data_IF_143289409739
#
_entry.id   IF_143289409739
#
_cell.length_a   1.000
_cell.length_b   1.000
_cell.length_c   1.000
_cell.angle_alpha   90.00
_cell.angle_beta   90.00
_cell.angle_gamma   90.00
#
_symmetry.space_group_name_H-M   'P 1'
#
loop_
_entity.id
_entity.type
_entity.pdbx_description
1 polymer ?
#
# COMPACT_ATOMS: atom_id res chain seq x y z
N UNK A 1 -13.68 5.36 -15.79
CA UNK A 1 -13.60 4.00 -16.10
C UNK A 1 -13.41 2.87 -16.74
N UNK A 2 -12.81 2.99 -18.04
CA UNK A 2 -12.90 2.24 -19.34
C UNK A 2 -11.04 2.42 -19.47
N UNK A 3 -10.20 2.46 -18.68
CA UNK A 3 -8.91 3.33 -18.72
C UNK A 3 -8.33 1.33 -18.88
N UNK A 4 -8.64 0.49 -17.98
CA UNK A 4 -8.17 -0.86 -18.01
C UNK A 4 -8.76 -1.67 -19.44
N UNK A 5 -9.18 -1.03 -20.36
CA UNK A 5 -9.64 -1.88 -21.73
C UNK A 5 -9.32 -0.89 -22.90
N UNK A 6 -7.95 0.03 -22.26
CA UNK A 6 -7.62 0.76 -23.84
C UNK A 6 -8.07 2.05 -24.05
N UNK A 7 -8.99 2.68 -23.57
CA UNK A 7 -9.83 3.92 -23.66
C UNK A 7 -9.32 4.75 -22.72
N UNK A 8 -9.05 5.97 -23.52
CA UNK A 8 -8.80 7.12 -22.38
C UNK A 8 -10.01 8.11 -22.26
N UNK A 9 -9.94 9.27 -21.47
CA UNK A 9 -11.18 9.65 -21.25
C UNK A 9 -11.87 10.12 -22.03
N UNK A 10 -11.45 10.52 -23.73
CA UNK A 10 -11.89 11.46 -24.49
C UNK A 10 -12.66 9.96 -25.66
N UNK A 11 -12.47 9.01 -25.52
CA UNK A 11 -13.25 7.16 -26.21
C UNK A 11 -14.02 7.39 -25.38
N UNK A 12 -13.90 7.12 -24.03
CA UNK A 12 -14.79 6.95 -22.57
C UNK A 12 -15.74 7.92 -23.37
N UNK A 13 -16.07 9.32 -22.73
CA UNK A 13 -16.54 10.31 -23.68
C UNK A 13 -17.56 10.02 -24.17
N UNK A 14 -16.76 9.52 -25.26
CA UNK A 14 -17.42 9.81 -26.99
C UNK A 14 -18.30 8.53 -27.04
N UNK A 15 -17.87 7.41 -26.65
CA UNK A 15 -18.90 6.17 -26.36
C UNK A 15 -20.02 6.57 -25.38
N UNK A 16 -20.15 6.95 -24.15
CA UNK A 16 -21.02 7.18 -23.12
C UNK A 16 -21.94 8.56 -24.47
N UNK A 17 -21.59 9.33 -24.93
CA UNK A 17 -22.20 10.34 -25.73
C UNK A 17 -23.00 9.07 -26.47
N UNK A 18 -22.62 8.12 -27.62
CA UNK A 18 -23.43 7.41 -28.50
C UNK A 18 -24.73 6.53 -27.54
N UNK A 19 -24.18 5.98 -27.11
CA UNK A 19 -24.75 5.13 -25.90
C UNK A 19 -26.22 5.54 -25.48
N UNK A 20 -25.59 7.00 -25.24
CA UNK A 20 -27.14 7.91 -24.89
C UNK A 20 -27.93 8.81 -25.56
N UNK A 21 -27.20 9.09 -26.46
CA UNK A 21 -28.19 9.69 -27.94
C UNK A 21 -28.95 8.45 -28.98
N UNK A 22 -28.01 7.55 -28.95
CA UNK A 22 -27.86 6.24 -29.92
C UNK A 22 -27.79 6.20 -30.89
N UNK A 23 -27.84 7.53 -31.60
CA UNK A 23 -26.72 7.93 -33.05
C UNK A 23 -26.72 9.42 -33.14
N UNK A 24 -25.46 9.45 -33.44
CA UNK A 24 -24.81 11.03 -34.00
C UNK A 24 -23.95 11.18 -35.14
N UNK A 25 -23.59 12.26 -35.94
CA UNK A 25 -22.71 12.70 -36.34
C UNK A 25 -21.71 13.22 -35.84
N UNK A 26 -20.42 13.63 -36.52
CA UNK A 26 -19.47 14.18 -36.21
C UNK A 26 -19.48 15.55 -35.65
N UNK A 27 -20.43 15.87 -36.19
CA UNK A 27 -20.58 17.64 -35.93
C UNK A 27 -21.63 17.51 -34.81
N UNK A 28 -21.87 16.68 -34.17
CA UNK A 28 -23.39 16.22 -33.15
C UNK A 28 -22.10 16.04 -31.95
N UNK A 29 -21.49 15.10 -32.22
CA UNK A 29 -20.40 14.42 -31.28
C UNK A 29 -19.51 15.71 -30.75
N UNK A 30 -18.61 16.21 -31.63
CA UNK A 30 -17.85 17.38 -31.24
C UNK A 30 -18.88 18.28 -30.76
N UNK A 31 -19.62 19.08 -30.84
CA UNK A 31 -20.28 19.99 -30.02
C UNK A 31 -20.37 19.54 -28.61
N UNK A 32 -20.83 18.68 -28.41
CA UNK A 32 -21.06 17.68 -27.06
C UNK A 32 -20.35 17.26 -26.60
N UNK A 33 -18.88 17.30 -26.95
CA UNK A 33 -18.08 16.79 -26.07
C UNK A 33 -16.88 17.92 -26.10
N UNK A 34 -17.35 19.35 -26.70
CA UNK A 34 -16.14 20.47 -27.14
C UNK A 34 -15.11 20.00 -27.78
N UNK A 35 -15.02 18.68 -28.70
CA UNK A 35 -13.83 18.77 -29.35
C UNK A 35 -13.85 19.42 -30.64
N UNK A 36 -12.94 19.73 -31.34
CA UNK A 36 -12.51 19.77 -33.03
C UNK A 36 -13.06 18.62 -33.89
N UNK A 37 -13.70 18.73 -34.80
CA UNK A 37 -14.51 17.78 -35.67
C UNK A 37 -13.31 16.70 -35.91
N UNK A 38 -12.46 17.06 -36.33
CA UNK A 38 -10.75 16.15 -36.44
C UNK A 38 -10.56 15.45 -35.28
N UNK A 39 -10.81 15.60 -34.04
CA UNK A 39 -10.82 15.18 -33.16
C UNK A 39 -12.30 14.47 -32.72
N UNK A 40 -13.11 14.32 -32.98
CA UNK A 40 -14.28 13.37 -32.87
C UNK A 40 -14.25 12.48 -33.87
N UNK A 41 -14.39 12.97 -35.09
CA UNK A 41 -13.97 11.64 -35.66
C UNK A 41 -12.79 10.84 -35.45
N UNK A 42 -11.40 10.70 -35.32
CA UNK A 42 -10.39 10.55 -34.62
C UNK A 42 -10.90 9.29 -33.47
N UNK A 43 -11.59 9.78 -32.64
CA UNK A 43 -12.21 8.90 -31.70
C UNK A 43 -13.02 8.34 -32.05
N UNK A 44 -14.08 8.27 -32.94
CA UNK A 44 -14.67 7.41 -33.75
C UNK A 44 -14.54 6.47 -34.58
N UNK A 45 -13.25 7.07 -35.30
CA UNK A 45 -12.67 5.77 -35.54
C UNK A 45 -12.00 5.32 -34.61
N UNK A 46 -11.47 5.37 -33.84
CA UNK A 46 -10.68 4.22 -32.35
C UNK A 46 -11.47 4.09 -32.13
N UNK A 47 -13.03 4.02 -31.96
CA UNK A 47 -14.00 3.40 -31.00
C UNK A 47 -14.54 2.06 -31.62
N UNK A 48 -14.55 2.56 -33.45
CA UNK A 48 -14.72 1.58 -34.44
C UNK A 48 -13.91 0.67 -34.83
N UNK A 49 -12.65 0.40 -34.74
CA UNK A 49 -10.82 0.04 -34.27
C UNK A 49 -11.34 -1.56 -33.21
N UNK A 50 -12.20 -0.61 -31.77
CA UNK A 50 -12.09 -1.67 -30.93
C UNK A 50 -13.46 -2.12 -30.93
N UNK A 51 -14.15 -1.92 -31.84
CA UNK A 51 -15.99 -2.88 -32.10
C UNK A 51 -16.80 -2.16 -31.03
N UNK A 52 -16.47 -0.81 -30.63
CA UNK A 52 -17.50 -0.23 -29.80
C UNK A 52 -18.41 0.77 -30.86
N UNK A 53 -17.86 1.50 -31.62
CA UNK A 53 -19.06 2.10 -32.29
C UNK A 53 -18.85 1.74 -33.88
N UNK A 54 -19.67 1.54 -34.73
CA UNK A 54 -19.90 1.38 -36.38
C UNK A 54 -20.80 3.12 -36.64
N UNK A 55 -21.08 2.66 -38.29
CA UNK A 55 -21.64 3.81 -38.64
C UNK A 55 -22.76 2.99 -38.70
N UNK A 56 -23.95 3.51 -39.21
CA UNK A 56 -25.41 3.41 -38.89
C UNK A 56 -25.69 2.94 -40.49
N UNK A 57 -26.32 1.80 -40.44
CA UNK A 57 -26.55 1.12 -42.02
C UNK A 57 -27.93 2.07 -42.65
N UNK A 58 -28.73 2.10 -40.90
CA UNK A 58 -30.15 3.18 -41.35
C UNK A 58 -30.22 4.91 -41.30
N UNK A 59 -29.11 4.79 -41.00
CA UNK A 59 -28.53 6.88 -41.32
C UNK A 59 -27.47 6.64 -41.71
N UNK A 60 -26.93 6.86 -43.41
CA UNK A 60 -25.93 7.36 -43.78
C UNK A 60 -25.29 8.45 -42.89
N UNK A 61 -23.55 8.60 -42.75
CA UNK A 61 -23.13 9.69 -42.11
C UNK A 61 -23.27 9.62 -40.66
N UNK A 62 -24.20 8.77 -40.11
CA UNK A 62 -24.45 8.79 -38.07
C UNK A 62 -23.85 7.81 -38.08
N UNK A 63 -22.89 7.92 -36.94
CA UNK A 63 -22.40 6.67 -35.91
C UNK A 63 -23.10 6.21 -35.23
N UNK A 64 -23.27 5.08 -34.51
CA UNK A 64 -24.26 4.35 -33.34
C UNK A 64 -23.26 3.36 -32.54
N UNK A 65 -23.28 3.25 -30.80
CA UNK A 65 -22.89 2.50 -29.92
C UNK A 65 -23.23 1.03 -30.50
N UNK A 66 -22.22 0.19 -30.45
CA UNK A 66 -22.34 -1.16 -30.06
C UNK A 66 -22.82 -1.42 -28.44
N UNK A 67 -23.72 -2.18 -28.68
CA UNK A 67 -24.20 -2.61 -27.12
C UNK A 67 -23.72 -3.02 -25.91
N UNK A 68 -23.14 -2.55 -25.11
CA UNK A 68 -22.14 -2.23 -24.13
C UNK A 68 -22.22 -4.00 -23.39
N UNK A 69 -23.16 -4.26 -23.23
CA UNK A 69 -22.86 -5.48 -22.63
C UNK A 69 -22.21 -6.59 -23.12
N UNK A 70 -22.23 -6.18 -24.91
CA UNK A 70 -21.68 -7.32 -25.70
C UNK A 70 -20.50 -6.93 -26.79
N UNK A 71 -20.18 -5.60 -26.30
CA UNK A 71 -18.76 -5.22 -27.11
C UNK A 71 -17.93 -5.05 -25.75
N UNK A 72 -17.86 -4.29 -24.51
CA UNK A 72 -16.90 -4.33 -23.52
C UNK A 72 -16.80 -5.12 -22.90
N UNK A 73 -18.08 -6.56 -23.01
CA UNK A 73 -17.30 -7.94 -22.57
C UNK A 73 -16.32 -8.41 -23.30
N UNK A 74 -16.34 -8.71 -24.67
CA UNK A 74 -15.58 -8.93 -25.69
C UNK A 74 -13.98 -8.62 -25.59
N UNK A 75 -13.97 -6.91 -25.38
CA UNK A 75 -12.59 -6.58 -25.32
C UNK A 75 -12.65 -7.13 -23.85
N UNK A 76 -13.14 -6.91 -22.68
CA UNK A 76 -12.50 -7.38 -21.27
C UNK A 76 -12.41 -8.86 -21.47
N UNK A 77 -12.71 -9.84 -22.71
CA UNK A 77 -12.61 -11.11 -22.58
C UNK A 77 -10.95 -11.47 -23.53
N UNK A 78 -10.69 -10.36 -24.76
CA UNK A 78 -9.44 -10.21 -25.16
C UNK A 78 -8.26 -9.35 -24.22
N UNK A 79 -8.57 -8.92 -23.31
CA UNK A 79 -7.47 -8.21 -22.34
C UNK A 79 -7.52 -9.38 -21.46
N UNK A 80 -8.07 -10.01 -21.29
CA UNK A 80 -7.95 -11.43 -20.07
C UNK A 80 -7.13 -12.17 -20.67
N UNK A 81 -7.18 -12.73 -22.15
CA UNK A 81 -6.62 -13.72 -22.83
C UNK A 81 -5.27 -12.93 -23.13
N UNK A 82 -5.05 -11.90 -23.86
CA UNK A 82 -3.56 -11.50 -23.56
C UNK A 82 -2.99 -11.04 -22.74
N UNK A 83 -3.36 -11.05 -20.86
CA UNK A 83 -2.69 -10.98 -19.97
C UNK A 83 -2.58 -12.42 -19.35
N UNK A 84 -3.05 -13.26 -19.54
CA UNK A 84 -2.98 -15.15 -19.90
C UNK A 84 -1.73 -15.15 -20.11
N UNK A 85 -1.44 -14.37 -21.50
CA UNK A 85 -0.56 -15.02 -22.71
C UNK A 85 0.36 -14.42 -21.85
N UNK A 86 0.46 -13.13 -21.40
CA UNK A 86 2.00 -12.06 -20.67
C UNK A 86 2.49 -12.94 -19.23
N UNK A 87 1.16 -13.25 -18.83
CA UNK A 87 1.84 -14.66 -17.53
C UNK A 87 2.22 -16.03 -17.82
N UNK A 88 2.31 -16.37 -19.06
CA UNK A 88 2.63 -17.63 -19.63
C UNK A 88 3.86 -17.56 -19.77
N UNK A 89 4.36 -16.21 -20.73
CA UNK A 89 5.73 -15.47 -21.10
C UNK A 89 6.21 -15.66 -19.91
N UNK A 90 6.21 -14.32 -18.91
CA UNK A 90 6.63 -14.54 -17.73
C UNK A 90 7.05 -15.48 -17.03
N UNK A 91 6.59 -17.12 -17.07
CA UNK A 91 5.85 -17.97 -16.43
C UNK A 91 7.77 -18.48 -17.43
N UNK A 92 7.71 -18.64 -18.60
CA UNK A 92 8.48 -19.33 -19.65
C UNK A 92 10.05 -18.65 -19.18
N UNK A 93 9.92 -17.21 -19.03
CA UNK A 93 11.68 -16.49 -19.25
C UNK A 93 11.70 -16.56 -17.46
N UNK A 94 11.12 -17.13 -16.47
CA UNK A 94 11.59 -17.20 -15.42
C UNK A 94 12.11 -19.01 -15.14
N UNK A 95 11.49 -19.24 -16.15
CA UNK A 95 11.95 -21.21 -16.48
C UNK A 95 13.20 -21.06 -17.10
N UNK A 96 13.56 -20.16 -18.38
CA UNK A 96 15.00 -20.12 -19.09
C UNK A 96 15.81 -19.33 -18.04
N UNK A 97 15.29 -18.60 -17.33
CA UNK A 97 16.53 -17.98 -16.30
C UNK A 97 16.92 -19.12 -15.05
N UNK A 98 15.81 -19.74 -14.46
CA UNK A 98 16.18 -20.62 -14.02
C UNK A 98 17.10 -21.89 -14.45
N UNK A 99 17.00 -22.55 -16.10
CA UNK A 99 17.61 -23.38 -16.45
C UNK A 99 18.82 -22.93 -17.20
N UNK A 100 19.21 -21.43 -17.51
CA UNK A 100 20.61 -21.06 -17.47
C UNK A 100 21.05 -20.61 -16.52
N UNK A 101 21.03 -21.13 -15.13
CA UNK A 101 21.87 -21.02 -13.83
C UNK A 101 21.98 -22.66 -13.95
N UNK A 102 23.26 -22.76 -14.49
CA UNK A 102 23.72 -23.86 -14.20
C UNK A 102 23.88 -24.65 -13.11
N UNK A 103 23.20 -25.60 -12.32
CA UNK A 103 22.68 -26.16 -11.40
C UNK A 103 21.67 -25.91 -10.65
N UNK A 104 20.75 -26.56 -10.13
CA UNK A 104 20.18 -25.39 -9.13
C UNK A 104 21.06 -25.86 -7.77
N UNK A 105 21.65 -25.08 -7.49
CA UNK A 105 22.55 -24.54 -6.26
C UNK A 105 21.77 -23.72 -5.91
N UNK A 106 21.84 -23.68 -4.14
CA UNK A 106 21.47 -22.58 -3.38
C UNK A 106 20.74 -21.14 -3.70
N UNK A 107 22.10 -20.62 -4.75
CA UNK A 107 21.68 -19.42 -5.21
C UNK A 107 20.71 -18.51 -5.72
N UNK A 108 19.24 -19.75 -6.10
CA UNK A 108 18.27 -19.45 -6.61
C UNK A 108 17.08 -18.73 -5.29
N UNK A 109 17.51 -19.12 -4.01
CA UNK A 109 16.86 -19.24 -3.10
C UNK A 109 17.62 -17.47 -2.38
N UNK A 110 18.41 -16.98 -2.97
CA UNK A 110 19.18 -15.90 -2.24
C UNK A 110 20.08 -15.26 -3.31
N UNK A 111 19.07 -14.29 -4.01
CA UNK A 111 19.88 -13.07 -4.92
C UNK A 111 20.87 -12.08 -4.01
N UNK A 112 21.19 -11.67 -4.45
CA UNK A 112 22.34 -10.46 -3.73
C UNK A 112 22.41 -8.90 -4.54
N UNK A 113 21.58 -8.13 -4.63
CA UNK A 113 21.59 -6.77 -4.90
C UNK A 113 22.21 -5.62 -4.33
N UNK A 114 23.33 -4.77 -5.50
CA UNK A 114 24.02 -3.47 -4.59
C UNK A 114 24.10 -2.88 -5.66
N UNK A 115 24.22 -2.01 -4.73
CA UNK A 115 23.98 0.02 -5.55
C UNK A 115 22.59 0.21 -4.75
N UNK A 116 22.81 1.43 -4.25
CA UNK A 116 21.40 2.20 -3.57
C UNK A 116 20.28 1.91 -4.99
N UNK A 117 20.28 2.20 -6.39
CA UNK A 117 19.45 2.15 -7.24
C UNK A 117 18.48 1.36 -7.28
N UNK A 118 19.38 -0.07 -7.32
CA UNK A 118 19.31 -1.28 -8.02
C UNK A 118 18.38 -1.79 -6.47
N UNK A 119 18.95 -1.68 -5.25
CA UNK A 119 18.11 -1.95 -4.37
C UNK A 119 16.93 -1.01 -3.68
N UNK A 120 16.70 -0.06 -4.32
CA UNK A 120 15.56 0.99 -4.31
C UNK A 120 14.76 0.34 -5.10
N UNK A 121 14.82 0.00 -7.01
CA UNK A 121 14.35 -0.70 -7.64
C UNK A 121 13.90 -2.05 -7.20
N UNK A 122 14.24 -3.30 -6.75
CA UNK A 122 14.15 -4.02 -5.85
C UNK A 122 12.66 -3.85 -5.04
N UNK A 123 13.39 -3.32 -3.81
CA UNK A 123 12.50 -2.71 -3.18
C UNK A 123 10.30 -2.74 -3.85
N UNK A 124 10.88 -1.40 -4.63
CA UNK A 124 9.44 -0.93 -5.30
C UNK A 124 9.02 -2.34 -6.38
N UNK A 125 9.71 -3.45 -6.56
CA UNK A 125 9.47 -4.52 -7.24
C UNK A 125 8.47 -5.44 -5.86
N UNK A 126 8.88 -5.36 -5.03
CA UNK A 126 8.39 -6.10 -3.87
C UNK A 126 7.37 -5.96 -3.86
N UNK A 127 6.95 -4.53 -3.24
CA UNK A 127 5.69 -4.07 -2.86
C UNK A 127 4.69 -3.89 -4.12
N UNK A 128 4.98 -3.31 -5.09
CA UNK A 128 4.00 -3.29 -6.46
C UNK A 128 3.77 -5.27 -6.83
N UNK A 129 4.70 -6.30 -6.65
CA UNK A 129 4.60 -7.68 -6.69
C UNK A 129 3.37 -8.38 -5.56
N UNK A 130 3.04 -7.45 -4.30
CA UNK A 130 2.44 -7.90 -3.32
C UNK A 130 0.92 -7.96 -3.90
N UNK A 131 0.06 -8.78 -3.46
CA UNK A 131 -0.99 -9.01 -3.30
C UNK A 131 -2.05 -9.85 -2.41
N UNK A 132 -1.29 -9.85 -1.15
CA UNK A 132 -2.16 -10.42 -0.28
C UNK A 132 -1.56 -9.68 1.40
N UNK A 133 -0.46 -9.56 1.56
CA UNK A 133 -0.06 -9.36 2.74
C UNK A 133 1.67 -8.14 2.42
N UNK A 134 2.29 -7.17 3.02
CA UNK A 134 3.36 -6.82 3.43
C UNK A 134 3.77 -6.76 4.63
N UNK A 135 4.79 -7.48 5.04
CA UNK A 135 5.42 -7.15 6.15
C UNK A 135 6.83 -6.54 6.84
N UNK A 136 6.49 -5.32 7.61
CA UNK A 136 7.96 -4.83 7.76
C UNK A 136 8.37 -4.76 9.00
N UNK A 137 9.89 -4.67 8.94
CA UNK A 137 10.70 -4.17 10.59
C UNK A 137 11.60 -3.01 10.01
N UNK A 138 11.11 -1.76 10.33
CA UNK A 138 11.67 -0.66 10.52
C UNK A 138 12.40 -0.12 11.13
N UNK A 139 13.81 0.27 10.69
CA UNK A 139 14.69 0.48 11.53
C UNK A 139 15.24 1.81 11.56
N UNK A 140 15.68 2.63 12.32
CA UNK A 140 15.90 3.99 12.17
C UNK A 140 17.05 4.81 11.24
N UNK A 141 17.79 3.83 10.34
CA UNK A 141 18.58 4.09 9.17
C UNK A 141 17.77 3.07 7.75
N UNK A 142 17.54 4.19 7.48
CA UNK A 142 17.00 4.37 5.94
C UNK A 142 18.01 4.54 5.06
N UNK A 143 18.61 3.27 4.86
CA UNK A 143 19.70 2.87 3.66
C UNK A 143 19.67 3.06 2.69
N UNK A 144 18.44 3.87 1.77
CA UNK A 144 17.69 3.46 0.56
C UNK A 144 16.76 4.11 0.46
N UNK A 145 15.24 4.01 0.64
CA UNK A 145 13.93 4.37 0.73
C UNK A 145 13.17 4.39 1.87
N UNK A 146 13.17 6.20 1.39
CA UNK A 146 12.17 6.79 2.84
C UNK A 146 10.68 6.25 2.62
N UNK A 147 9.68 6.51 3.69
CA UNK A 147 8.60 6.31 3.48
C UNK A 147 7.64 7.16 3.12
N UNK A 148 7.94 8.62 3.15
CA UNK A 148 7.44 9.86 2.31
C UNK A 148 7.40 9.96 0.69
N UNK A 149 8.18 8.83 -0.23
CA UNK A 149 8.34 8.79 -1.18
C UNK A 149 7.83 7.58 -2.41
N UNK A 150 7.24 6.92 -1.16
CA UNK A 150 6.89 5.18 -1.52
C UNK A 150 5.42 4.93 -2.17
N UNK A 151 5.50 5.65 -3.38
CA UNK A 151 3.80 5.09 -4.84
C UNK A 151 3.59 3.66 -4.46
N UNK A 152 4.65 3.05 -4.70
CA UNK A 152 4.48 1.32 -4.57
C UNK A 152 3.26 0.84 -3.50
N UNK A 153 4.17 1.54 -1.99
CA UNK A 153 2.78 1.12 -0.95
C UNK A 153 1.75 1.89 -0.80
N UNK A 154 1.26 2.78 -1.39
CA UNK A 154 0.00 3.54 -1.91
C UNK A 154 -0.83 2.83 -3.01
N UNK A 155 0.07 2.41 -4.14
CA UNK A 155 -0.81 1.73 -4.64
C UNK A 155 -1.07 0.23 -4.77
N UNK A 156 -0.08 -0.57 -3.36
CA UNK A 156 -0.14 -1.71 -3.06
C UNK A 156 -2.04 -1.47 -2.07
N UNK A 157 -1.48 -0.49 -1.27
CA UNK A 157 -3.15 -0.44 -0.15
C UNK A 157 -4.01 -0.46 -1.27
N UNK A 158 -4.50 0.71 -1.91
CA UNK A 158 -4.99 0.99 -3.08
C UNK A 158 -5.32 -0.50 -3.53
N UNK A 159 -4.99 -1.56 -3.93
CA UNK A 159 -5.20 -3.15 -4.37
C UNK A 159 -5.88 -3.65 -3.24
N UNK A 160 -5.97 -3.03 -2.03
CA UNK A 160 -6.16 -3.91 -0.70
C UNK A 160 -4.95 -5.19 -0.38
N UNK A 161 -4.16 -4.56 -0.16
CA UNK A 161 -2.77 -5.52 0.10
C UNK A 161 -3.13 -5.11 1.73
N UNK A 162 -3.14 -5.99 2.71
CA UNK A 162 -2.17 -5.85 3.97
C UNK A 162 -1.45 -5.28 4.04
N UNK A 163 -0.90 -4.27 5.60
CA UNK A 163 0.44 -3.97 6.03
C UNK A 163 0.66 -3.82 7.08
N UNK A 164 1.34 -4.94 7.75
CA UNK A 164 1.44 -5.09 8.83
C UNK A 164 2.97 -4.97 9.20
N UNK A 165 3.38 -3.70 10.23
CA UNK A 165 4.66 -3.19 9.98
C UNK A 165 5.05 -2.49 11.63
N UNK A 166 6.17 -3.24 11.64
CA UNK A 166 6.94 -2.52 13.21
C UNK A 166 7.93 -2.05 13.28
N UNK A 167 7.95 -0.76 13.58
CA UNK A 167 8.69 0.26 13.89
C UNK A 167 9.77 0.14 15.38
N UNK A 168 11.15 0.39 14.89
CA UNK A 168 12.11 0.47 16.18
C UNK A 168 11.59 2.02 16.59
N UNK A 169 11.20 1.97 17.96
CA UNK A 169 11.63 3.62 18.72
C UNK A 169 12.21 4.50 18.25
N UNK A 170 13.38 3.92 17.89
CA UNK A 170 14.45 5.49 17.49
C UNK A 170 13.80 5.67 16.19
N UNK A 171 13.35 5.33 15.44
CA UNK A 171 12.24 5.73 14.22
C UNK A 171 11.76 7.08 14.72
N UNK A 172 10.68 7.09 15.62
CA UNK A 172 10.05 8.08 16.11
C UNK A 172 11.23 9.56 16.51
N UNK A 173 12.05 9.23 16.99
CA UNK A 173 12.92 10.41 17.20
C UNK A 173 13.66 10.80 16.02
N UNK A 174 13.33 10.34 14.58
CA UNK A 174 14.10 10.71 13.42
C UNK A 174 12.80 12.40 12.99
N UNK A 175 13.70 12.93 12.31
CA UNK A 175 12.88 14.44 11.71
C UNK A 175 11.19 13.66 10.94
N UNK A 176 11.04 13.00 10.40
CA UNK A 176 10.09 12.82 9.57
C UNK A 176 9.52 11.34 9.96
N UNK A 177 9.95 10.83 11.04
CA UNK A 177 9.44 9.73 11.67
C UNK A 177 8.03 9.72 11.82
N UNK A 178 7.51 10.52 12.57
CA UNK A 178 6.22 10.56 12.84
C UNK A 178 5.01 10.88 11.90
N UNK A 179 5.55 12.03 10.81
CA UNK A 179 5.07 11.76 9.64
C UNK A 179 4.58 10.46 8.91
N UNK A 180 5.81 10.51 8.71
CA UNK A 180 5.66 8.57 7.88
C UNK A 180 4.74 7.67 8.44
N UNK A 181 5.03 7.89 10.26
CA UNK A 181 3.53 6.90 10.29
C UNK A 181 2.46 7.22 10.68
N UNK A 182 1.94 8.43 10.76
CA UNK A 182 0.99 8.56 10.76
C UNK A 182 0.53 8.65 9.04
N UNK A 183 1.12 8.60 8.39
CA UNK A 183 0.44 8.40 7.44
C UNK A 183 0.58 7.10 6.54
N UNK A 184 1.41 6.33 6.92
CA UNK A 184 0.92 4.78 7.57
C UNK A 184 -0.25 4.52 7.99
N UNK A 185 -0.38 4.83 9.45
CA UNK A 185 -2.30 4.63 9.96
C UNK A 185 -2.76 5.56 9.03
N UNK A 186 -2.91 6.51 8.55
CA UNK A 186 -3.92 7.04 7.75
C UNK A 186 -4.48 5.68 6.17
N UNK A 187 -3.72 4.78 6.36
CA UNK A 187 -3.85 3.95 5.13
C UNK A 187 -4.14 2.63 6.07
N UNK A 188 -5.00 2.67 7.04
CA UNK A 188 -5.24 1.45 7.46
C UNK A 188 -4.34 0.44 7.66
N UNK A 189 -2.57 0.79 7.73
CA UNK A 189 -2.03 -0.12 8.29
C UNK A 189 -1.51 -0.51 9.42
N UNK A 190 -1.39 -1.79 10.58
CA UNK A 190 -1.33 -2.26 11.22
C UNK A 190 0.18 -2.23 11.37
N UNK A 191 0.50 -0.83 12.46
CA UNK A 191 1.70 -0.47 13.07
C UNK A 191 1.90 -0.46 14.87
N UNK A 192 2.97 -1.13 14.71
CA UNK A 192 3.59 -1.77 15.94
C UNK A 192 4.93 -0.79 16.25
N UNK A 193 5.06 -0.78 17.56
CA UNK A 193 6.60 -0.56 18.00
C UNK A 193 7.13 -1.05 18.99
N UNK A 194 8.09 -1.49 19.19
CA UNK A 194 9.74 -2.46 19.73
C UNK A 194 10.60 -1.09 19.57
N UNK A 195 11.47 -1.47 21.55
CA UNK A 195 12.55 -0.95 21.65
C UNK A 195 13.76 -0.60 20.24
N UNK A 196 13.93 -1.96 19.77
CA UNK A 196 14.84 -2.57 19.35
C UNK A 196 14.01 -3.45 17.97
N UNK A 197 14.65 -3.22 16.97
CA UNK A 197 14.01 -4.54 15.69
C UNK A 197 15.74 -5.74 15.64
N UNK A 198 15.85 -6.84 15.65
CA UNK A 198 16.87 -7.55 14.97
C UNK A 198 17.47 -7.01 13.86
N UNK A 199 17.00 -6.31 12.86
CA UNK A 199 17.73 -6.36 11.49
C UNK A 199 15.97 -5.44 10.93
N UNK A 200 16.44 -4.63 9.66
CA UNK A 200 15.91 -4.11 8.68
C UNK A 200 15.11 -5.17 8.05
N UNK A 201 13.65 -5.80 7.69
CA UNK A 201 12.89 -6.48 6.84
C UNK A 201 11.76 -6.13 6.14
N UNK A 202 11.95 -6.93 4.78
CA UNK A 202 10.20 -7.07 4.33
C UNK A 202 10.09 -7.76 3.74
N UNK A 203 8.77 -8.56 3.72
CA UNK A 203 8.26 -9.57 3.27
C UNK A 203 6.84 -9.30 2.71
N UNK A 204 7.05 -9.84 1.22
CA UNK A 204 5.67 -10.12 0.73
C UNK A 204 5.07 -11.24 0.10
N UNK A 205 4.03 -11.09 0.58
CA UNK A 205 3.00 -12.69 0.64
C UNK A 205 3.86 -13.69 0.91
N UNK A 206 4.53 -13.84 1.66
CA UNK A 206 5.47 -14.88 2.04
C UNK A 206 5.92 -15.84 0.89
N UNK A 207 6.19 -14.91 -0.11
CA UNK A 207 6.98 -15.78 -0.99
C UNK A 207 8.18 -14.82 -1.71
N UNK A 208 8.07 -13.99 -1.29
CA UNK A 208 10.02 -13.35 -1.29
C UNK A 208 9.89 -12.22 -0.21
N UNK A 209 11.52 -12.07 -0.07
CA UNK A 209 12.13 -10.97 1.38
C UNK A 209 13.21 -10.46 1.27
N UNK A 210 12.90 -9.17 1.68
CA UNK A 210 14.68 -8.53 1.61
C UNK A 210 15.36 -8.13 2.54
N UNK A 211 16.37 -8.17 2.85
CA UNK A 211 17.05 -7.61 4.36
C UNK A 211 18.16 -7.24 3.45
N UNK A 212 18.81 -6.24 4.15
CA UNK A 212 20.05 -5.28 3.92
C UNK A 212 21.11 -6.34 4.40
N UNK A 213 22.18 -6.38 3.14
CA UNK A 213 23.27 -7.00 3.63
C UNK A 213 24.26 -6.20 4.16
N UNK A 214 24.39 -6.20 5.33
CA UNK A 214 25.98 -5.29 6.34
C UNK A 214 27.01 -5.48 4.93
N UNK A 215 27.72 -4.97 4.53
CA UNK A 215 28.67 -4.93 3.65
C UNK A 215 29.55 -3.87 4.47
N UNK A 216 30.98 -4.72 4.24
CA UNK A 216 32.14 -3.88 4.36
C UNK A 216 32.99 -2.78 3.00
N UNK A 217 31.92 -2.52 2.40
CA UNK A 217 31.72 -1.91 1.25
C UNK A 217 30.85 -1.08 1.14
N UNK A 218 31.43 0.41 0.36
CA UNK A 218 31.01 1.86 0.52
C UNK A 218 29.31 1.84 -0.07
N UNK A 219 29.00 0.84 -0.92
CA UNK A 219 27.80 0.78 -1.44
C UNK A 219 26.74 0.16 -0.90
N UNK A 220 25.45 0.34 -0.93
CA UNK A 220 24.27 -0.08 -0.42
C UNK A 220 24.39 -1.75 -0.97
N UNK A 221 23.95 -2.62 0.03
CA UNK A 221 23.23 -4.25 -0.78
C UNK A 221 22.30 -4.53 -0.32
N UNK A 222 21.70 -5.19 -0.76
CA UNK A 222 20.07 -6.37 -0.31
C UNK A 222 20.64 -7.63 -0.45
N UNK A 223 19.92 -8.50 0.39
CA UNK A 223 19.45 -10.21 -0.19
C UNK A 223 18.36 -10.18 -0.25
N UNK A 224 17.70 -10.66 -1.24
CA UNK A 224 16.49 -11.14 -1.51
C UNK A 224 16.33 -12.17 -1.74
N UNK A 225 15.09 -12.76 -1.00
CA UNK A 225 15.58 -14.16 -0.18
C UNK A 225 14.04 -14.61 -1.25
N UNK A 226 13.70 -15.82 -2.02
CA UNK A 226 12.50 -16.72 -2.49
C UNK A 226 12.44 -17.46 -1.63
N UNK A 227 10.94 -17.84 -2.25
CA UNK A 227 10.12 -19.08 -0.92
C UNK A 227 11.05 -20.07 -1.01
N UNK A 228 12.00 -20.43 0.85
CA UNK A 228 12.76 -20.58 1.03
C UNK A 228 12.12 -21.02 2.69
N UNK A 229 13.20 -22.68 3.09
CA UNK A 229 12.70 -23.01 4.63
C UNK A 229 13.97 -20.99 5.31
N UNK A 230 14.67 -20.58 4.15
CA UNK A 230 15.09 -19.31 5.18
C UNK A 230 14.11 -18.28 5.01
N UNK A 231 13.35 -18.02 4.29
CA UNK A 231 12.16 -17.18 3.93
C UNK A 231 11.00 -17.20 5.13
N UNK A 232 10.92 -18.65 5.82
CA UNK A 232 10.18 -19.02 6.31
C UNK A 232 10.75 -18.80 7.82
N UNK A 233 12.02 -19.00 8.14
CA UNK A 233 12.86 -17.99 9.22
C UNK A 233 12.56 -16.91 9.64
N UNK A 234 12.88 -15.97 8.40
CA UNK A 234 12.29 -14.53 8.28
C UNK A 234 11.20 -14.51 8.67
N UNK A 235 10.19 -15.27 7.97
CA UNK A 235 8.39 -15.11 8.39
C UNK A 235 8.45 -15.09 9.53
N UNK A 236 9.27 -16.34 10.16
CA UNK A 236 9.14 -16.89 11.85
C UNK A 236 9.79 -15.42 12.99
N UNK A 237 10.96 -14.74 12.29
CA UNK A 237 11.25 -13.80 13.07
C UNK A 237 10.80 -12.07 13.37
N UNK A 238 10.05 -12.19 11.96
CA UNK A 238 9.12 -11.12 11.57
C UNK A 238 7.38 -11.44 12.88
N UNK A 239 7.14 -12.70 12.61
CA UNK A 239 6.19 -12.50 13.80
C UNK A 239 6.84 -13.17 15.13
N UNK A 240 7.44 -13.01 15.35
CA UNK A 240 8.47 -13.33 16.72
C UNK A 240 8.33 -11.61 17.18
N UNK A 241 8.55 -10.70 16.46
CA UNK A 241 8.70 -9.18 16.94
C UNK A 241 7.57 -8.54 16.73
N UNK A 242 6.44 -8.77 15.92
CA UNK A 242 5.41 -8.57 15.76
C UNK A 242 4.37 -8.78 17.35
N UNK A 243 4.40 -10.01 18.29
CA UNK A 243 3.92 -10.41 19.27
C UNK A 243 4.86 -9.38 20.22
N UNK A 244 5.55 -9.26 20.38
CA UNK A 244 6.52 -8.74 21.14
C UNK A 244 6.13 -7.03 21.20
N UNK A 245 5.84 -6.61 20.29
CA UNK A 245 5.75 -5.27 19.78
C UNK A 245 4.71 -4.54 20.24
N UNK A 246 4.24 -3.27 20.62
CA UNK A 246 2.97 -2.60 20.89
C UNK A 246 2.32 -1.64 19.75
N UNK A 247 0.86 -2.06 19.96
CA UNK A 247 0.42 -1.59 19.27
C UNK A 247 0.51 0.27 19.00
N UNK A 248 0.32 0.75 18.06
CA UNK A 248 0.48 1.97 17.98
C UNK A 248 -1.11 2.63 17.17
N UNK A 249 -1.86 3.72 17.99
CA UNK A 249 -3.03 3.77 17.24
C UNK A 249 -2.87 5.49 16.93
N UNK A 250 -3.05 5.93 15.94
CA UNK A 250 -3.38 7.50 15.60
C UNK A 250 -4.33 7.62 14.75
N UNK A 251 -5.69 8.24 14.98
CA UNK A 251 -6.91 8.32 14.29
C UNK A 251 -7.34 6.81 12.65
N UNK A 252 -8.39 7.32 12.71
CA UNK A 252 -9.57 7.79 12.84
C UNK A 252 -10.55 7.66 13.90
N UNK A 253 -11.59 9.07 14.15
CA UNK A 253 -12.32 9.01 14.70
C UNK A 253 -13.34 8.11 14.09
N UNK A 254 -13.52 6.63 14.20
CA UNK A 254 -14.24 5.46 14.46
C UNK A 254 -15.23 5.71 15.63
N UNK A 255 -16.62 5.26 15.94
CA UNK A 255 -17.38 5.50 16.86
C UNK A 255 -17.23 4.04 17.36
N UNK A 256 -15.87 3.84 18.17
CA UNK A 256 -16.02 2.70 19.22
C UNK A 256 -16.84 3.50 20.40
N UNK A 257 -17.60 2.45 20.96
CA UNK A 257 -18.72 2.75 21.50
C UNK A 257 -17.82 2.94 22.94
N UNK A 258 -18.75 4.48 23.42
CA UNK A 258 -18.96 4.90 24.69
C UNK A 258 -18.41 4.12 25.40
N UNK A 259 -17.79 3.03 26.02
CA UNK A 259 -17.86 2.39 27.05
C UNK A 259 -18.42 3.33 28.31
N UNK A 260 -19.12 3.94 28.72
CA UNK A 260 -19.35 4.76 29.72
C UNK A 260 -18.45 5.60 31.13
N UNK A 261 -17.75 4.15 31.50
CA UNK A 261 -16.58 4.42 32.25
C UNK A 261 -15.14 4.07 31.49
N UNK A 262 -14.85 4.42 30.17
CA UNK A 262 -13.57 3.62 29.80
C UNK A 262 -12.73 4.64 29.35
N UNK A 263 -11.63 4.84 28.54
CA UNK A 263 -10.95 5.84 27.71
C UNK A 263 -11.87 5.49 26.30
N UNK A 264 -11.66 7.12 26.33
CA UNK A 264 -11.90 8.00 24.71
C UNK A 264 -11.09 7.61 23.63
N UNK A 265 -11.30 7.53 22.27
CA UNK A 265 -10.05 7.53 21.08
C UNK A 265 -9.38 7.83 21.20
N UNK A 266 -9.33 9.46 21.59
CA UNK A 266 -7.77 10.17 21.89
C UNK A 266 -7.00 9.76 23.29
N UNK A 267 -7.77 9.23 24.24
CA UNK A 267 -6.95 8.96 24.95
C UNK A 267 -6.28 7.55 24.57
N UNK A 268 -7.09 6.70 24.21
CA UNK A 268 -6.16 5.44 23.66
C UNK A 268 -5.19 5.99 22.46
N UNK A 269 -4.69 7.08 21.83
CA UNK A 269 -4.05 7.73 21.13
C UNK A 269 -2.71 7.82 21.89
N UNK A 270 -3.21 8.87 22.82
CA UNK A 270 -2.26 9.61 23.84
C UNK A 270 -1.64 8.40 24.60
N UNK A 271 -2.14 7.40 25.27
CA UNK A 271 -1.26 6.15 26.07
C UNK A 271 -0.62 5.21 24.57
N UNK A 272 -1.33 5.13 23.91
CA UNK A 272 0.08 4.22 22.34
C UNK A 272 1.31 4.79 22.50
N UNK A 273 1.11 6.59 22.14
CA UNK A 273 2.12 6.94 21.76
C UNK A 273 3.30 7.65 23.25
N UNK A 274 2.59 7.24 24.41
CA UNK A 274 3.15 7.73 25.71
C UNK A 274 4.14 5.85 26.05
N UNK A 275 3.38 5.40 25.57
CA UNK A 275 3.84 3.26 25.49
C UNK A 275 4.85 3.28 25.33
N UNK A 276 4.73 3.94 23.54
CA UNK A 276 5.81 4.17 22.44
C UNK A 276 7.03 4.88 22.88
N UNK A 277 6.90 5.57 23.79
CA UNK A 277 7.88 6.08 24.39
C UNK A 277 7.99 8.14 24.15
N UNK A 278 6.83 8.16 23.65
CA UNK A 278 7.00 9.84 23.34
C UNK A 278 6.88 10.40 24.67
N UNK A 279 7.39 11.65 24.66
CA UNK A 279 7.00 12.81 25.50
C UNK A 279 5.93 13.72 25.42
N UNK A 280 5.06 14.16 26.19
CA UNK A 280 4.09 14.81 26.42
C UNK A 280 3.61 16.10 25.51
N UNK A 281 5.17 16.74 25.13
CA UNK A 281 5.14 17.27 24.45
C UNK A 281 5.18 17.27 22.81
N UNK A 282 6.23 15.91 22.44
CA UNK A 282 5.80 15.06 21.24
C UNK A 282 4.47 14.87 21.15
N UNK A 283 3.77 14.27 21.76
CA UNK A 283 2.07 13.93 22.25
C UNK A 283 1.33 15.24 20.90
N UNK A 284 1.52 15.88 21.88
CA UNK A 284 0.64 17.47 21.70
C UNK A 284 0.82 17.87 20.34
N UNK A 285 1.98 17.82 19.79
CA UNK A 285 2.52 18.02 18.58
C UNK A 285 1.78 17.34 17.50
N UNK A 286 1.91 15.69 17.51
CA UNK A 286 1.71 15.03 17.42
C UNK A 286 -0.31 14.78 16.64
N UNK A 287 -1.39 15.15 17.64
CA UNK A 287 -2.34 15.27 18.19
C UNK A 287 -2.62 16.09 17.73
N UNK A 288 -2.31 17.28 17.14
CA UNK A 288 -2.33 19.11 17.52
C UNK A 288 -3.17 19.18 18.62
N UNK A 289 -2.97 18.78 19.78
CA UNK A 289 -3.76 19.50 20.39
C UNK A 289 -2.46 20.26 21.70
N UNK A 290 -2.83 21.21 23.08
CA UNK A 290 -2.59 21.91 23.99
C UNK A 290 -1.53 20.80 24.49
N UNK A 291 -0.35 20.89 24.94
CA UNK A 291 0.56 20.11 26.05
C UNK A 291 -0.37 20.04 27.55
N UNK A 292 -1.37 20.96 27.83
CA UNK A 292 -1.91 21.22 28.95
C UNK A 292 -2.92 20.03 28.73
N UNK A 293 -3.67 20.06 27.61
CA UNK A 293 -5.02 18.65 27.07
C UNK A 293 -4.31 17.31 27.32
N UNK A 294 -2.70 17.35 27.05
CA UNK A 294 -1.91 15.84 27.04
C UNK A 294 -2.14 15.60 28.71
N UNK A 295 -1.44 16.22 29.55
CA UNK A 295 -1.37 16.52 31.02
C UNK A 295 -2.56 16.15 31.65
N UNK A 296 -3.75 16.43 30.93
CA UNK A 296 -5.29 16.74 31.40
C UNK A 296 -5.33 14.92 30.93
N UNK A 297 -5.35 14.85 30.38
CA UNK A 297 -5.99 13.20 29.52
C UNK A 297 -5.20 12.01 30.20
N UNK A 298 -3.57 12.90 30.48
CA UNK A 298 -3.15 11.17 31.12
C UNK A 298 -3.65 11.23 32.73
N UNK A 299 -4.02 12.49 32.97
CA UNK A 299 -4.17 12.56 34.74
C UNK A 299 -5.59 11.46 35.01
N UNK A 300 -6.45 11.77 34.18
CA UNK A 300 -7.64 11.19 33.56
C UNK A 300 -7.58 9.73 33.24
N UNK A 301 -6.52 9.47 32.74
CA UNK A 301 -6.53 8.06 32.84
C UNK A 301 -6.11 7.29 34.01
N UNK A 302 -5.32 7.88 34.89
CA UNK A 302 -4.49 7.47 36.21
C UNK A 302 -5.42 7.82 37.08
N UNK A 303 -6.74 8.61 36.83
CA UNK A 303 -7.78 8.22 37.92
C UNK A 303 -8.51 6.84 37.32
N UNK A 304 -8.93 7.11 36.43
CA UNK A 304 -9.46 6.04 35.82
C UNK A 304 -9.42 4.64 35.81
N UNK A 305 -7.62 4.35 35.90
CA UNK A 305 -6.84 3.20 36.48
C UNK A 305 -6.99 3.22 37.88
N UNK A 306 -7.17 4.02 38.84
CA UNK A 306 -6.89 3.89 40.29
C UNK A 306 -5.52 4.14 40.30
N UNK A 307 -4.58 4.58 39.84
CA UNK A 307 -2.86 4.09 40.11
C UNK A 307 -2.38 5.78 39.91
N UNK A 308 -1.51 5.91 40.72
CA UNK A 308 -0.76 7.52 41.21
C UNK A 308 0.87 7.70 40.26
N UNK A 309 0.88 6.57 39.27
CA UNK A 309 2.28 6.71 38.65
C UNK A 309 1.88 6.46 37.27
N UNK A 310 2.94 7.04 36.27
CA UNK A 310 2.57 6.50 34.97
C UNK A 310 2.78 5.10 34.58
N UNK A 311 4.03 4.73 35.35
CA UNK A 311 4.35 3.39 34.86
C UNK A 311 3.06 2.55 36.06
N UNK A 312 2.62 2.46 36.78
CA UNK A 312 1.27 1.82 36.90
C UNK A 312 0.49 2.28 35.66
N UNK A 313 0.02 3.25 35.16
CA UNK A 313 -0.89 3.19 34.09
C UNK A 313 -0.50 2.44 33.07
N UNK A 314 0.72 2.04 32.47
CA UNK A 314 1.13 1.67 31.64
C UNK A 314 0.85 -0.20 31.79
N UNK A 315 1.09 -0.55 32.93
CA UNK A 315 0.67 -1.57 33.47
C UNK A 315 -0.46 -2.12 33.12
N UNK A 316 -1.77 -1.36 34.20
CA UNK A 316 -2.97 -1.62 34.16
C UNK A 316 -3.50 -1.11 32.61
N UNK A 317 -2.73 -0.25 31.83
CA UNK A 317 -3.63 -0.37 30.25
C UNK A 317 -3.14 -1.31 29.57
N UNK A 318 -2.15 -2.53 30.05
CA UNK A 318 -1.92 -3.37 29.28
C UNK A 318 -2.69 -4.55 29.64
N UNK A 319 -3.13 -4.86 30.97
CA UNK A 319 -3.99 -5.67 32.05
C UNK A 319 -5.38 -5.81 31.33
N UNK A 320 -5.79 -4.18 31.35
CA UNK A 320 -7.73 -3.78 31.06
C UNK A 320 -7.63 -3.98 29.29
N UNK A 321 -6.57 -4.00 28.39
CA UNK A 321 -6.44 -4.52 27.21
C UNK A 321 -6.81 -3.10 26.06
N UNK A 322 -6.27 -2.15 27.22
CA UNK A 322 -6.21 -0.42 26.10
C UNK A 322 -5.21 -0.50 25.34
N UNK A 323 -4.35 -1.02 25.80
CA UNK A 323 -3.36 -1.47 24.78
C UNK A 323 -2.61 -2.94 24.47
N UNK A 324 -3.02 -3.76 23.45
CA UNK A 324 -3.11 -5.30 24.18
C UNK A 324 -1.83 -6.10 22.89
N UNK A 325 -1.18 -6.56 23.08
CA UNK A 325 -0.21 -7.15 22.42
C UNK A 325 -0.65 -8.47 22.13
N UNK A 326 -1.75 -8.51 20.79
CA UNK A 326 -2.28 -9.67 20.56
C UNK A 326 -1.67 -10.48 18.83
#
# INVERSE_FOLDING_TARGET
>A
MLAAIGLDETHEAAYRALVSVGAADVSDLARRLTLSEPDAERALRRLEGHGLAAQSPARPGRWVAAPPGVALGALLTQQRHELEKAELAAALLAEEYRAAAAEPAVHDLVEVVTGSSAVAQRFLQLQLGAAEEVCALVTGSPVVVSGVENEAEEQATGRGVRYRVVVERTVLDLPHGLTELAAALGRDEQVRVVDRVPTKLVIADRSLAMVPLTSRTAEPAALVVHASGLLELLAGLFESVWREALPLRLGAAGVAEERPDGPDATDLEVLSLLLAGLTDVSVAKQLDLGLRTVQRRVRRLMELAGVTTRLQLGWHAYERGWVTRS
#
